data_IF_094826244226
#
_entry.id   IF_094826244226
#
_cell.length_a   1.000
_cell.length_b   1.000
_cell.length_c   1.000
_cell.angle_alpha   90.00
_cell.angle_beta   90.00
_cell.angle_gamma   90.00
#
_symmetry.space_group_name_H-M   'P 1'
#
loop_
_entity.id
_entity.type
_entity.pdbx_description
1 polymer ?
#
# COMPACT_ATOMS: atom_id res chain seq x y z
N UNK A 1 -28.65 -15.41 0.03
CA UNK A 1 -27.69 -14.63 1.23
C UNK A 1 -26.30 -14.42 0.83
N UNK A 2 -26.35 -13.40 1.17
CA UNK A 2 -24.78 -12.79 0.98
C UNK A 2 -23.87 -13.14 2.33
N UNK A 3 -23.11 -14.32 2.29
CA UNK A 3 -22.17 -14.70 3.34
C UNK A 3 -21.21 -13.86 4.36
N UNK A 4 -20.90 -12.63 3.49
CA UNK A 4 -20.10 -11.42 3.70
C UNK A 4 -20.39 -10.66 3.00
N UNK A 5 -19.45 -9.34 3.60
CA UNK A 5 -19.44 -8.26 2.82
C UNK A 5 -17.42 -7.67 2.87
N UNK A 6 -16.99 -7.40 1.90
CA UNK A 6 -15.96 -6.80 2.43
C UNK A 6 -15.59 -5.46 1.60
N UNK A 7 -14.54 -4.71 3.07
CA UNK A 7 -14.12 -3.11 2.67
C UNK A 7 -13.43 -3.02 1.58
N UNK A 8 -13.92 -2.18 0.54
CA UNK A 8 -13.25 -1.98 -0.55
C UNK A 8 -12.06 -0.47 -0.41
N UNK A 9 -12.96 0.18 0.51
CA UNK A 9 -12.24 1.53 0.63
C UNK A 9 -13.25 2.20 2.32
N UNK A 10 -12.45 2.97 2.80
CA UNK A 10 -13.04 3.26 3.87
C UNK A 10 -12.94 2.94 5.18
N UNK A 11 -11.76 2.21 5.44
CA UNK A 11 -11.54 1.09 6.51
C UNK A 11 -11.57 2.10 7.87
N UNK A 12 -10.97 3.41 8.23
CA UNK A 12 -10.86 4.23 9.03
C UNK A 12 -12.24 5.11 9.69
N UNK A 13 -13.43 5.19 8.15
CA UNK A 13 -14.45 5.62 8.61
C UNK A 13 -15.36 4.34 9.46
N UNK A 14 -15.03 3.59 8.70
CA UNK A 14 -15.61 2.19 9.26
C UNK A 14 -15.28 1.92 10.52
N UNK A 15 -14.02 1.67 10.94
CA UNK A 15 -13.90 1.82 12.37
C UNK A 15 -14.29 2.31 13.04
N UNK A 16 -14.00 3.94 12.75
CA UNK A 16 -14.85 4.94 13.80
C UNK A 16 -15.88 4.91 13.97
N UNK A 17 -16.83 4.70 12.95
CA UNK A 17 -18.29 4.22 12.95
C UNK A 17 -18.83 3.10 13.96
N UNK A 18 -17.90 2.07 13.86
CA UNK A 18 -18.16 0.71 15.01
C UNK A 18 -17.48 0.97 16.51
N UNK A 19 -16.47 2.20 16.45
CA UNK A 19 -16.17 2.79 18.09
C UNK A 19 -17.21 3.67 18.31
N UNK A 20 -17.86 4.93 17.91
CA UNK A 20 -18.73 5.80 18.29
C UNK A 20 -20.19 4.54 18.49
N UNK A 21 -20.35 3.50 17.30
CA UNK A 21 -21.36 3.47 17.65
C UNK A 21 -21.69 2.20 19.36
N UNK A 22 -20.61 1.54 19.77
CA UNK A 22 -20.24 0.88 21.11
C UNK A 22 -20.13 1.97 21.64
N UNK A 23 -19.66 2.53 21.77
CA UNK A 23 -19.62 4.04 22.71
C UNK A 23 -21.23 4.73 23.19
N UNK A 24 -21.39 4.87 22.16
CA UNK A 24 -22.85 5.39 22.58
C UNK A 24 -23.84 4.08 22.85
N UNK A 25 -23.79 3.65 22.90
CA UNK A 25 -24.68 1.44 22.67
C UNK A 25 -24.59 1.83 24.33
N UNK A 26 -23.02 1.69 24.91
CA UNK A 26 -22.69 1.44 26.51
C UNK A 26 -23.08 2.46 27.24
N UNK A 27 -23.49 3.93 26.73
CA UNK A 27 -24.03 5.13 27.67
C UNK A 27 -25.18 5.54 27.52
N UNK A 28 -26.00 4.49 26.47
CA UNK A 28 -27.63 4.37 26.35
C UNK A 28 -28.17 3.15 27.05
N UNK A 29 -28.34 3.28 28.16
CA UNK A 29 -29.63 1.98 29.26
C UNK A 29 -30.63 1.56 28.67
N UNK A 30 -31.12 3.04 27.76
CA UNK A 30 -32.54 2.13 26.94
C UNK A 30 -32.13 2.11 25.29
N UNK A 31 -30.67 1.54 25.22
CA UNK A 31 -30.56 0.86 23.63
C UNK A 31 -31.83 -0.17 23.34
N UNK A 32 -31.87 -0.06 22.14
CA UNK A 32 -32.96 -1.07 21.53
C UNK A 32 -32.47 -1.52 20.25
N UNK A 33 -31.48 -0.85 19.67
CA UNK A 33 -31.20 -2.21 18.37
C UNK A 33 -31.30 -0.97 17.30
N UNK A 34 -32.30 -0.34 17.30
CA UNK A 34 -32.55 0.99 16.09
C UNK A 34 -32.35 2.61 16.38
N UNK A 35 -31.54 3.08 17.15
CA UNK A 35 -30.77 3.90 17.55
C UNK A 35 -29.75 4.80 15.92
N UNK A 36 -29.93 5.42 15.95
CA UNK A 36 -29.16 6.45 14.15
C UNK A 36 -27.92 5.86 14.79
N UNK A 37 -27.01 5.93 15.53
CA UNK A 37 -25.54 5.51 15.43
C UNK A 37 -24.96 4.02 15.73
N UNK A 38 -26.41 3.22 15.35
CA UNK A 38 -26.59 2.04 15.06
C UNK A 38 -26.04 1.63 13.21
N UNK A 39 -26.23 2.89 12.79
CA UNK A 39 -26.08 2.99 10.76
C UNK A 39 -24.84 4.06 10.69
N UNK A 40 -24.09 3.23 9.45
CA UNK A 40 -23.81 4.09 8.73
C UNK A 40 -23.80 4.22 7.28
N UNK A 41 -23.52 5.11 6.69
CA UNK A 41 -23.98 4.84 5.09
C UNK A 41 -22.92 4.09 4.33
N UNK A 42 -23.17 3.37 3.64
CA UNK A 42 -22.27 2.44 2.88
C UNK A 42 -22.64 2.22 1.45
N UNK A 43 -21.72 1.97 0.57
CA UNK A 43 -22.16 1.71 -0.81
C UNK A 43 -21.25 0.58 -1.19
N UNK A 44 -22.61 -0.51 -1.91
CA UNK A 44 -22.25 -1.77 -2.26
C UNK A 44 -22.01 -2.02 -3.84
N UNK A 45 -20.87 -2.51 -3.92
CA UNK A 45 -20.59 -2.82 -5.61
C UNK A 45 -20.45 -4.66 -5.82
N UNK A 46 -20.66 -4.77 -6.97
CA UNK A 46 -20.22 -6.15 -6.81
C UNK A 46 -18.78 -6.53 -7.57
N UNK A 47 -17.70 -7.42 -6.68
CA UNK A 47 -16.60 -7.33 -6.98
C UNK A 47 -16.16 -7.41 -8.81
N UNK A 48 -16.59 -7.61 -9.30
CA UNK A 48 -16.39 -8.16 -10.81
C UNK A 48 -16.60 -6.70 -11.68
N UNK A 49 -17.74 -5.46 -10.46
CA UNK A 49 -17.20 -4.03 -10.91
C UNK A 49 -16.40 -2.83 -10.35
N UNK A 50 -15.37 -3.94 -9.33
CA UNK A 50 -14.64 -3.22 -9.07
C UNK A 50 -12.83 -3.23 -9.41
N UNK A 51 -12.06 -2.37 -10.05
CA UNK A 51 -10.69 -2.36 -10.18
C UNK A 51 -9.40 -2.19 -9.21
N UNK A 52 -9.03 -2.93 -8.45
CA UNK A 52 -7.78 -2.24 -7.63
C UNK A 52 -6.70 -1.74 -8.27
N UNK A 53 -6.56 -0.67 -8.22
CA UNK A 53 -5.67 0.25 -8.64
C UNK A 53 -3.90 0.42 -7.70
N UNK A 54 -3.30 0.57 -8.68
CA UNK A 54 -1.59 0.74 -7.92
C UNK A 54 -1.73 1.93 -6.88
N UNK A 55 -0.87 1.75 -5.91
CA UNK A 55 -1.34 2.84 -4.42
C UNK A 55 1.10 2.73 -4.29
N UNK A 56 1.16 3.90 -4.90
CA UNK A 56 2.49 3.89 -5.08
C UNK A 56 2.92 4.81 -4.29
N UNK A 57 4.04 4.62 -3.86
CA UNK A 57 5.10 5.35 -2.58
C UNK A 57 6.26 5.82 -3.34
N UNK A 58 5.84 7.07 -3.06
CA UNK A 58 7.05 8.37 -2.89
C UNK A 58 8.01 8.17 -2.22
N UNK A 59 9.53 8.47 -1.43
CA UNK A 59 9.76 8.45 -0.95
C UNK A 59 11.12 9.63 -1.04
N UNK A 60 11.41 10.69 0.20
CA UNK A 60 12.13 11.24 0.05
C UNK A 60 13.77 11.46 0.06
N UNK A 61 14.35 10.67 0.29
CA UNK A 61 15.57 10.31 0.62
C UNK A 61 15.67 8.34 0.73
N UNK A 62 16.85 8.57 0.69
CA UNK A 62 17.41 6.73 0.74
C UNK A 62 18.00 6.54 1.83
N UNK A 63 17.35 7.10 3.10
CA UNK A 63 18.43 6.82 3.87
C UNK A 63 19.70 7.14 4.05
N UNK A 64 20.99 7.73 3.26
CA UNK A 64 21.94 7.78 3.56
C UNK A 64 22.63 6.84 2.18
N UNK A 65 21.66 6.34 1.91
CA UNK A 65 22.74 5.14 0.62
C UNK A 65 22.77 6.06 -0.36
N UNK A 66 23.58 5.80 -1.79
CA UNK A 66 23.76 5.90 -3.00
C UNK A 66 22.63 5.38 -3.55
N UNK A 67 22.24 5.34 -4.84
CA UNK A 67 21.73 4.96 -5.88
C UNK A 67 22.22 3.29 -5.85
N UNK A 68 23.55 3.31 -6.40
CA UNK A 68 24.31 1.96 -6.33
C UNK A 68 24.65 1.23 -5.23
N UNK A 69 24.52 1.71 -3.97
CA UNK A 69 24.13 1.11 -2.55
C UNK A 69 22.67 0.65 -2.42
N UNK A 70 21.85 0.69 -2.50
CA UNK A 70 20.50 0.86 -2.62
C UNK A 70 19.96 -0.19 -3.99
N UNK A 71 20.49 -0.31 -4.70
CA UNK A 71 20.33 -1.28 -5.74
C UNK A 71 20.95 -2.67 -5.75
N UNK A 72 22.64 -2.57 -4.92
CA UNK A 72 22.99 -3.72 -4.17
C UNK A 72 21.97 -4.21 -2.86
N UNK A 73 22.05 -3.36 -2.30
CA UNK A 73 21.04 -3.87 -1.08
C UNK A 73 19.65 -4.72 -1.10
N UNK A 74 19.26 -4.24 -2.35
CA UNK A 74 17.83 -4.84 -3.18
C UNK A 74 18.12 -6.41 -3.77
N UNK A 75 18.75 -6.79 -4.10
CA UNK A 75 19.58 -8.12 -4.58
C UNK A 75 19.95 -8.62 -3.21
N UNK A 76 19.41 -8.64 -2.33
CA UNK A 76 19.40 -9.21 -0.93
C UNK A 76 18.34 -10.08 -1.06
N UNK A 77 17.20 -9.24 -1.28
CA UNK A 77 15.62 -10.05 -1.52
C UNK A 77 15.00 -10.08 -2.28
N UNK A 78 15.43 -9.09 -3.44
CA UNK A 78 14.98 -9.50 -5.03
C UNK A 78 16.10 -9.80 -6.21
N UNK A 79 15.66 -10.22 -7.07
CA UNK A 79 15.87 -9.83 -8.64
C UNK A 79 15.89 -8.71 -9.18
N UNK A 80 16.67 -7.87 -9.60
CA UNK A 80 16.77 -6.56 -9.79
C UNK A 80 17.22 -6.32 -11.30
N UNK A 81 16.45 -6.18 -11.94
CA UNK A 81 16.60 -5.99 -13.49
C UNK A 81 16.20 -4.49 -14.01
N UNK A 82 17.69 -3.38 -14.85
CA UNK A 82 17.76 -2.52 -15.24
C UNK A 82 16.63 -2.84 -16.33
N UNK A 83 15.66 -1.71 -16.37
CA UNK A 83 14.35 -1.24 -17.26
C UNK A 83 15.11 -0.28 -18.59
N UNK A 84 15.66 0.63 -18.14
CA UNK A 84 16.05 1.93 -18.85
C UNK A 84 14.83 3.34 -18.39
N UNK A 85 15.22 4.55 -19.16
CA UNK A 85 13.91 5.55 -18.38
C UNK A 85 12.76 5.29 -18.94
N UNK A 86 11.95 4.54 -19.89
CA UNK A 86 11.01 4.83 -20.47
C UNK A 86 10.12 3.61 -19.46
N UNK A 87 8.77 4.45 -19.08
CA UNK A 87 8.05 3.68 -17.67
C UNK A 87 7.95 2.18 -17.89
N UNK A 88 8.58 1.55 -16.79
CA UNK A 88 7.71 -0.10 -16.95
C UNK A 88 7.02 -0.23 -15.90
N UNK A 89 5.77 -0.92 -16.15
CA UNK A 89 4.74 -1.19 -15.82
C UNK A 89 4.78 -3.02 -14.92
N UNK A 90 4.68 -3.08 -13.64
CA UNK A 90 4.62 -4.77 -13.30
C UNK A 90 3.06 -5.53 -13.96
N UNK A 91 3.15 -6.72 -14.08
CA UNK A 91 2.72 -7.42 -14.68
C UNK A 91 2.23 -8.48 -13.93
N UNK A 92 2.57 -8.94 -12.98
CA UNK A 92 2.56 -10.32 -12.22
C UNK A 92 2.84 -9.92 -10.84
N UNK A 93 2.14 -11.03 -9.68
CA UNK A 93 2.58 -10.76 -8.25
C UNK A 93 3.58 -10.92 -7.91
N UNK A 94 4.40 -10.03 -6.76
CA UNK A 94 5.41 -9.83 -6.08
C UNK A 94 6.64 -9.41 -7.41
N UNK A 95 6.00 -8.45 -8.07
CA UNK A 95 6.93 -7.83 -9.05
C UNK A 95 6.47 -6.39 -8.83
N UNK A 96 7.77 -5.72 -8.87
CA UNK A 96 7.55 -4.28 -8.43
C UNK A 96 9.07 -3.45 -9.56
N UNK A 97 8.13 -2.27 -9.46
CA UNK A 97 8.65 -1.24 -9.92
C UNK A 97 9.16 -0.18 -8.84
N UNK A 98 10.44 0.39 -9.34
CA UNK A 98 11.50 1.09 -8.67
C UNK A 98 11.67 2.35 -9.43
N UNK A 99 11.54 3.59 -9.47
CA UNK A 99 12.14 4.53 -10.18
C UNK A 99 13.01 5.32 -8.71
N UNK A 100 14.20 5.48 -9.74
CA UNK A 100 15.39 6.32 -9.35
C UNK A 100 16.49 6.32 -10.05
N UNK A 101 16.79 7.77 -10.07
CA UNK A 101 18.14 8.34 -10.57
C UNK A 101 18.03 8.63 -12.08
N UNK A 102 16.71 8.69 -12.74
CA UNK A 102 16.25 8.72 -14.00
C UNK A 102 15.68 7.23 -14.91
N UNK A 103 16.00 6.65 -13.85
CA UNK A 103 15.82 5.03 -14.57
C UNK A 103 14.81 4.19 -14.00
N UNK A 104 14.41 3.19 -14.55
CA UNK A 104 13.55 2.21 -13.96
C UNK A 104 14.05 0.62 -13.82
N UNK A 105 13.69 0.19 -13.08
CA UNK A 105 14.18 -1.21 -12.24
C UNK A 105 12.63 -1.71 -11.83
N UNK A 106 12.99 -3.13 -12.41
CA UNK A 106 12.00 -4.46 -12.52
C UNK A 106 13.05 -4.95 -11.52
N UNK A 107 11.99 -4.96 -9.86
CA UNK A 107 12.42 -5.88 -8.71
C UNK A 107 11.08 -6.97 -9.18
N UNK A 108 12.04 -8.88 -8.63
CA UNK A 108 10.99 -9.76 -8.38
C UNK A 108 11.44 -10.30 -6.94
N UNK A 109 10.36 -10.14 -6.36
CA UNK A 109 10.91 -10.45 -4.98
C UNK A 109 10.80 -12.58 -5.14
N UNK A 110 11.97 -12.46 -4.30
CA UNK A 110 12.64 -14.23 -4.51
C UNK A 110 12.01 -15.06 -3.42
N UNK A 111 11.98 -16.21 -3.94
CA UNK A 111 11.11 -17.19 -2.84
C UNK A 111 11.88 -17.37 -1.28
N UNK A 112 10.46 -17.11 -0.11
CA UNK A 112 11.52 -17.22 1.32
C UNK A 112 11.56 -16.23 1.39
N UNK A 113 11.64 -14.99 0.96
CA UNK A 113 11.51 -13.51 1.30
C UNK A 113 9.85 -13.11 1.97
N UNK A 114 8.93 -13.59 1.63
CA UNK A 114 7.87 -13.31 1.95
C UNK A 114 7.25 -14.90 2.31
N UNK A 115 5.85 -14.78 3.24
CA UNK A 115 4.89 -16.27 3.63
C UNK A 115 4.05 -16.69 2.58
N UNK A 116 3.65 -17.14 2.10
CA UNK A 116 2.91 -17.62 0.82
C UNK A 116 1.49 -17.99 2.06
N UNK A 117 1.64 -18.74 3.15
CA UNK A 117 0.95 -18.96 3.70
C UNK A 117 -0.01 -18.06 4.84
N UNK A 118 0.85 -16.61 4.92
CA UNK A 118 0.30 -15.69 5.65
C UNK A 118 -0.49 -14.44 4.56
N UNK A 119 -1.63 -14.26 4.59
CA UNK A 119 -2.92 -13.55 3.74
C UNK A 119 -2.60 -12.38 3.65
N UNK A 120 -1.58 -11.80 4.33
CA UNK A 120 -1.43 -10.38 5.22
C UNK A 120 0.07 -10.14 4.08
N UNK A 121 1.27 -10.78 4.60
CA UNK A 121 2.80 -10.93 4.45
C UNK A 121 2.48 -11.46 3.03
N UNK A 122 1.78 -11.64 2.27
CA UNK A 122 2.10 -12.19 0.57
C UNK A 122 2.07 -10.92 -0.13
N UNK A 123 1.27 -10.22 0.49
CA UNK A 123 0.73 -8.74 -0.21
C UNK A 123 1.32 -8.22 -0.87
N UNK A 124 1.93 -7.64 -2.02
CA UNK A 124 2.88 -6.85 -2.38
C UNK A 124 3.20 -5.40 -1.76
N UNK A 125 1.81 -4.97 -1.26
CA UNK A 125 2.35 -3.96 -0.52
C UNK A 125 2.75 -4.60 1.00
N UNK A 126 2.88 -5.33 2.06
CA UNK A 126 3.19 -5.91 2.94
C UNK A 126 4.56 -6.28 2.41
N UNK A 127 5.03 -6.92 1.71
CA UNK A 127 6.39 -7.11 0.82
C UNK A 127 7.36 -6.07 0.40
N UNK A 128 6.63 -4.93 -0.12
CA UNK A 128 7.65 -3.90 -0.63
C UNK A 128 7.72 -3.26 1.25
N UNK A 129 6.63 -3.01 1.93
CA UNK A 129 7.02 -2.16 2.99
C UNK A 129 7.81 -2.74 3.95
N UNK A 130 7.60 -4.56 4.30
CA UNK A 130 9.10 -5.01 4.72
C UNK A 130 10.53 -5.14 4.43
N UNK A 131 10.60 -5.01 3.33
CA UNK A 131 11.67 -5.11 2.82
C UNK A 131 12.55 -4.05 2.12
N UNK A 132 11.70 -3.30 1.90
CA UNK A 132 12.36 -1.73 1.06
C UNK A 132 12.62 -0.53 2.00
N UNK A 133 10.59 -0.58 2.58
CA UNK A 133 10.62 0.97 3.22
C UNK A 133 10.97 0.40 4.71
N UNK A 134 10.80 -0.42 5.44
CA UNK A 134 11.49 -0.53 6.80
C UNK A 134 12.89 -0.84 6.53
N UNK A 135 13.03 -2.05 5.99
CA UNK A 135 14.53 -2.89 6.10
C UNK A 135 15.34 -1.59 5.87
N UNK A 136 15.76 -1.30 4.25
CA UNK A 136 16.46 -0.56 3.59
C UNK A 136 16.38 1.04 4.23
N UNK A 137 15.12 1.51 4.07
CA UNK A 137 14.86 3.13 3.80
C UNK A 137 15.30 3.42 5.39
N UNK A 138 14.48 2.23 6.51
CA UNK A 138 13.98 2.64 8.03
C UNK A 138 12.79 3.79 7.92
N UNK A 139 11.75 3.29 7.29
CA UNK A 139 10.33 4.14 7.41
C UNK A 139 9.40 2.77 7.97
N UNK A 140 9.11 2.83 9.11
CA UNK A 140 8.41 1.70 10.05
C UNK A 140 7.21 2.40 10.21
N UNK A 141 6.78 3.77 10.66
CA UNK A 141 5.30 3.71 10.49
C UNK A 141 4.85 4.69 9.32
N UNK A 142 4.21 3.70 8.03
CA UNK A 142 4.24 4.80 6.45
C UNK A 142 3.17 6.05 6.89
N UNK A 143 2.34 6.25 8.17
CA UNK A 143 1.38 7.14 8.48
C UNK A 143 1.51 7.98 8.65
N UNK A 144 3.09 8.00 10.21
CA UNK A 144 3.36 9.44 10.41
C UNK A 144 4.58 9.72 9.82
N UNK A 145 5.99 9.23 9.50
CA UNK A 145 6.67 9.04 9.00
C UNK A 145 6.64 10.06 7.47
N UNK A 146 7.10 11.28 7.47
CA UNK A 146 7.34 12.33 6.69
C UNK A 146 8.24 12.48 5.51
N UNK A 147 8.83 11.18 5.51
CA UNK A 147 9.47 11.25 4.36
C UNK A 147 9.58 10.19 3.19
N UNK A 148 8.04 9.74 3.60
CA UNK A 148 6.74 9.08 2.68
C UNK A 148 5.68 9.46 2.41
N UNK A 149 5.22 9.77 0.71
CA UNK A 149 4.30 9.93 0.64
C UNK A 149 3.36 8.96 -0.62
N UNK A 150 2.23 9.21 -1.09
CA UNK A 150 1.58 8.40 -1.71
C UNK A 150 1.03 8.63 -2.75
N UNK A 151 1.02 8.23 -4.06
CA UNK A 151 0.19 8.71 -5.30
C UNK A 151 -0.52 7.44 -6.20
N UNK A 152 -2.10 7.79 -5.59
CA UNK A 152 -3.07 6.92 -6.42
C UNK A 152 -3.13 6.51 -8.11
N UNK A 153 -2.99 5.12 -8.43
CA UNK A 153 -2.75 5.03 -9.74
C UNK A 153 -3.81 5.29 -10.67
N UNK A 154 -4.86 6.11 -10.77
CA UNK A 154 -5.59 6.83 -11.26
C UNK A 154 -4.52 8.22 -11.66
N UNK A 155 -3.38 8.57 -10.83
CA UNK A 155 -2.61 9.77 -11.75
C UNK A 155 -1.52 9.09 -12.53
N UNK A 156 -1.63 7.26 -12.73
CA UNK A 156 -0.65 6.62 -13.25
C UNK A 156 0.70 7.03 -12.84
N UNK A 157 1.71 5.57 -13.76
CA UNK A 157 3.29 5.99 -13.27
C UNK A 157 3.95 7.38 -13.65
N UNK A 158 3.68 8.30 -14.65
CA UNK A 158 4.15 9.23 -15.08
C UNK A 158 3.67 10.44 -14.20
N UNK A 159 2.64 10.67 -13.16
CA UNK A 159 3.06 11.59 -12.45
C UNK A 159 3.64 11.05 -11.34
N UNK A 160 4.18 10.05 -10.96
CA UNK A 160 4.87 9.49 -9.82
C UNK A 160 6.59 9.80 -10.70
N UNK A 161 6.79 9.75 -12.05
CA UNK A 161 7.79 10.26 -12.73
C UNK A 161 7.84 11.72 -12.25
N UNK A 162 7.20 12.19 -12.70
CA UNK A 162 7.52 13.80 -12.72
C UNK A 162 7.94 14.32 -11.55
N UNK A 163 6.65 13.74 -10.51
CA UNK A 163 7.34 14.15 -9.25
C UNK A 163 8.49 13.85 -8.40
N UNK A 164 9.37 12.57 -8.98
CA UNK A 164 10.14 12.70 -8.76
C UNK A 164 11.34 12.68 -9.26
N UNK A 165 11.22 13.63 -10.86
CA UNK A 165 11.78 14.00 -11.65
C UNK A 165 12.16 15.98 -11.05
N UNK A 166 10.92 16.28 -9.99
CA UNK A 166 10.87 17.80 -9.90
C UNK A 166 11.59 18.47 -8.47
N UNK A 167 11.70 16.83 -8.17
CA UNK A 167 12.24 17.44 -6.67
C UNK A 167 11.38 17.05 -5.25
#
# INVERSE_FOLDING_TARGET
EMPAMYIADGHHRSAAAALVGNEKKLQNPNHKGDEEYNYFLAVCFPENQLYIMDYNRLVKDLNGMSKEDLLVALQEDFEVQEMGAEIYHPDALHVFSLYVGGHWYKLVAKEGRYDDNDPIGVLDVTISSNLILDKLLGIKDLRSDKRIDFVGGIRRLQALKDRVDSG
#
